data_IF_135448643170
#
_entry.id   IF_135448643170
#
_cell.length_a   1.000
_cell.length_b   1.000
_cell.length_c   1.000
_cell.angle_alpha   90.00
_cell.angle_beta   90.00
_cell.angle_gamma   90.00
#
_symmetry.space_group_name_H-M   'P 1'
#
loop_
_entity.id
_entity.type
_entity.pdbx_description
1 polymer ?
#
# COMPACT_ATOMS: atom_id res chain seq x y z
N UNK A 1 48.08 -35.41 22.54
CA UNK A 1 46.63 -35.91 22.54
C UNK A 1 46.45 -33.91 22.42
N UNK A 2 46.06 -33.60 21.22
CA UNK A 2 45.18 -32.46 21.20
C UNK A 2 44.12 -32.37 20.41
N UNK A 3 43.53 -31.83 21.33
CA UNK A 3 42.06 -32.50 20.91
C UNK A 3 41.32 -30.50 20.70
N UNK A 4 41.24 -30.61 18.99
CA UNK A 4 40.53 -29.03 18.30
C UNK A 4 38.82 -29.20 18.46
N UNK A 5 39.28 -28.21 19.37
CA UNK A 5 37.85 -27.92 19.16
C UNK A 5 37.31 -26.85 18.46
N UNK A 6 36.41 -27.51 17.58
CA UNK A 6 36.06 -26.01 16.12
C UNK A 6 35.16 -25.55 16.49
N UNK A 7 34.96 -24.17 16.76
CA UNK A 7 34.47 -23.23 17.23
C UNK A 7 32.91 -23.24 15.75
N UNK A 8 31.90 -23.47 15.69
CA UNK A 8 30.65 -23.02 14.81
C UNK A 8 30.42 -21.93 14.90
N UNK A 9 31.10 -20.75 14.29
CA UNK A 9 30.73 -19.32 13.58
C UNK A 9 29.14 -19.31 12.64
N UNK A 10 28.29 -19.48 13.83
CA UNK A 10 26.99 -18.24 13.44
C UNK A 10 26.79 -17.13 12.56
N UNK A 11 26.54 -17.67 11.67
CA UNK A 11 26.27 -16.61 10.32
C UNK A 11 25.36 -15.81 10.98
N UNK A 12 24.86 -14.78 11.61
CA UNK A 12 23.70 -14.46 11.53
C UNK A 12 23.44 -13.08 10.44
N UNK A 13 22.34 -13.62 9.84
CA UNK A 13 21.65 -12.97 8.27
C UNK A 13 21.79 -11.49 8.88
N UNK A 14 22.77 -10.77 7.98
CA UNK A 14 22.89 -9.00 8.67
C UNK A 14 21.26 -9.07 8.01
N UNK A 15 20.51 -8.25 8.91
CA UNK A 15 19.16 -7.21 8.73
C UNK A 15 19.40 -6.30 7.43
N UNK A 16 19.11 -7.02 6.30
CA UNK A 16 18.97 -6.08 4.84
C UNK A 16 18.31 -4.78 5.55
N UNK A 17 19.07 -3.27 5.25
CA UNK A 17 17.92 -2.24 5.68
C UNK A 17 16.25 -2.54 5.21
N UNK A 18 15.81 -2.55 6.14
CA UNK A 18 14.58 -2.53 5.65
C UNK A 18 13.35 -1.77 4.74
N UNK A 19 13.21 -1.31 3.54
CA UNK A 19 12.57 -1.35 2.69
C UNK A 19 11.14 -0.92 2.74
N UNK A 20 11.12 0.16 3.21
CA UNK A 20 9.63 0.91 3.73
C UNK A 20 9.24 1.05 2.63
N UNK A 21 8.08 0.00 2.29
CA UNK A 21 7.19 0.12 1.57
C UNK A 21 6.09 0.74 1.87
N UNK A 22 4.86 1.43 1.38
CA UNK A 22 3.77 2.01 1.98
C UNK A 22 2.94 1.12 0.70
N UNK A 23 1.61 1.34 1.50
CA UNK A 23 0.61 0.54 0.64
C UNK A 23 0.63 1.09 -0.61
N UNK A 24 0.45 0.45 -1.58
CA UNK A 24 0.08 1.36 -3.18
C UNK A 24 -1.26 0.88 -3.32
N UNK A 25 -1.48 1.15 -4.62
CA UNK A 25 -3.08 0.70 -5.34
C UNK A 25 -3.47 -0.82 -4.79
N UNK A 26 -2.64 -1.34 -5.60
CA UNK A 26 -3.21 -2.74 -5.05
C UNK A 26 -3.28 -3.44 -3.50
N UNK A 27 -2.47 -3.10 -2.87
CA UNK A 27 -3.01 -3.16 -1.36
C UNK A 27 -3.95 -2.13 -0.93
N UNK A 28 -4.29 -1.01 -1.63
CA UNK A 28 -5.52 -0.26 -1.16
C UNK A 28 -6.31 -0.92 -1.41
N UNK A 29 -6.70 -2.01 -2.56
CA UNK A 29 -7.71 -2.30 -3.33
C UNK A 29 -7.86 -3.82 -2.73
N UNK A 30 -7.16 -4.39 -2.07
CA UNK A 30 -7.46 -5.47 -1.41
C UNK A 30 -8.00 -5.25 -0.14
N UNK A 31 -7.10 -4.59 0.51
CA UNK A 31 -7.93 -4.20 2.05
C UNK A 31 -9.28 -3.58 1.93
N UNK A 32 -9.89 -2.96 0.74
CA UNK A 32 -11.73 -2.45 0.16
C UNK A 32 -12.02 -3.72 0.15
N UNK A 33 -11.65 -4.69 -0.77
CA UNK A 33 -12.37 -5.89 -1.21
C UNK A 33 -12.96 -6.56 0.48
N UNK A 34 -11.62 -6.72 1.32
CA UNK A 34 -11.69 -7.46 1.77
C UNK A 34 -12.96 -7.05 3.28
N UNK A 35 -12.71 -5.56 3.59
CA UNK A 35 -13.40 -4.61 4.81
C UNK A 35 -14.80 -4.34 4.06
N UNK A 36 -15.28 -4.16 2.81
CA UNK A 36 -16.31 -3.97 2.21
C UNK A 36 -17.55 -4.68 2.75
N UNK A 37 -17.30 -6.26 3.05
CA UNK A 37 -18.19 -7.01 3.09
C UNK A 37 -18.53 -6.61 5.00
N UNK A 38 -17.30 -6.25 5.31
CA UNK A 38 -17.95 -6.14 6.78
C UNK A 38 -18.50 -4.56 7.26
N UNK A 39 -18.57 -3.84 6.56
CA UNK A 39 -18.67 -2.23 6.28
C UNK A 39 -20.43 -2.19 5.27
N UNK A 40 -20.11 -2.57 4.33
CA UNK A 40 -21.24 -1.81 3.34
C UNK A 40 -22.66 -2.78 3.95
N UNK A 41 -23.59 -2.05 3.63
CA UNK A 41 -25.00 -2.61 3.99
C UNK A 41 -25.20 -2.37 5.91
N UNK A 42 -24.09 -1.91 6.82
CA UNK A 42 -24.32 -2.45 7.94
C UNK A 42 -24.07 -0.68 8.52
N UNK A 43 -25.02 -0.03 9.86
CA UNK A 43 -25.29 0.83 10.62
C UNK A 43 -23.51 0.43 11.89
N UNK A 44 -23.12 1.20 12.13
CA UNK A 44 -22.04 2.65 13.03
C UNK A 44 -22.96 2.05 14.06
N UNK A 45 -22.59 1.04 15.07
CA UNK A 45 -23.05 1.53 16.35
C UNK A 45 -22.02 2.06 17.68
N UNK A 46 -20.77 1.36 17.29
CA UNK A 46 -19.74 2.50 18.65
C UNK A 46 -18.50 2.57 17.40
N UNK A 47 -17.83 3.93 17.99
CA UNK A 47 -17.00 4.24 17.23
C UNK A 47 -15.91 4.45 18.70
N UNK A 48 -14.60 3.89 18.13
CA UNK A 48 -13.49 4.00 19.67
C UNK A 48 -12.20 4.81 18.77
N UNK A 49 -11.98 5.91 19.13
CA UNK A 49 -10.82 6.35 19.05
C UNK A 49 -9.65 6.45 19.96
N UNK A 50 -8.37 7.15 19.98
CA UNK A 50 -7.26 7.42 20.58
C UNK A 50 -7.43 8.66 20.23
N UNK A 51 -6.56 9.66 21.88
CA UNK A 51 -6.84 10.66 21.74
C UNK A 51 -6.10 11.28 20.15
N UNK A 52 -6.08 12.49 20.13
CA UNK A 52 -6.26 13.59 19.21
C UNK A 52 -4.67 13.74 18.77
N UNK A 53 -4.42 13.49 17.32
CA UNK A 53 -3.03 13.43 16.53
C UNK A 53 -3.32 13.93 15.25
N UNK A 54 -1.90 13.95 14.83
CA UNK A 54 -2.37 14.29 12.94
C UNK A 54 -2.80 12.92 12.13
N UNK A 55 -3.13 11.95 12.96
CA UNK A 55 -3.55 10.57 12.17
C UNK A 55 -4.99 11.27 11.79
N UNK A 56 -5.86 12.18 12.61
CA UNK A 56 -7.06 12.64 12.49
C UNK A 56 -7.11 14.03 11.89
N UNK A 57 -7.54 14.04 10.77
CA UNK A 57 -7.82 14.98 10.02
C UNK A 57 -9.29 16.08 10.60
N UNK A 58 -10.57 14.91 11.05
CA UNK A 58 -11.27 15.37 11.68
C UNK A 58 -10.82 15.27 13.01
N UNK A 59 -11.06 15.65 13.75
CA UNK A 59 -11.49 15.72 15.53
C UNK A 59 -11.69 14.51 15.90
N UNK A 60 -11.10 13.70 16.52
CA UNK A 60 -11.87 12.28 17.10
C UNK A 60 -13.30 12.39 18.12
N UNK A 61 -13.69 13.27 18.39
CA UNK A 61 -15.35 13.82 19.02
C UNK A 61 -16.17 13.92 18.00
N UNK A 62 -16.03 14.55 16.64
CA UNK A 62 -16.48 15.18 16.08
C UNK A 62 -16.82 13.88 14.72
N UNK A 63 -15.33 12.57 14.84
CA UNK A 63 -15.36 11.94 13.84
C UNK A 63 -16.47 10.80 14.59
N UNK A 64 -16.26 10.88 15.70
CA UNK A 64 -17.36 9.77 16.92
C UNK A 64 -18.82 9.73 16.46
N UNK A 65 -19.33 11.44 16.71
CA UNK A 65 -20.59 12.35 16.65
C UNK A 65 -20.99 11.89 14.71
N UNK A 66 -20.15 11.97 14.08
CA UNK A 66 -20.50 12.24 12.48
C UNK A 66 -20.84 10.77 12.57
N UNK A 67 -20.06 9.32 12.73
CA UNK A 67 -20.15 8.25 11.97
C UNK A 67 -20.79 7.19 13.02
N UNK A 68 -21.26 7.33 14.31
CA UNK A 68 -22.34 6.82 15.06
C UNK A 68 -23.46 6.89 14.78
N UNK A 69 -24.29 5.72 14.24
CA UNK A 69 -25.70 5.72 13.78
C UNK A 69 -25.87 5.79 12.42
N UNK A 70 -24.71 5.77 11.84
CA UNK A 70 -24.52 6.38 10.41
C UNK A 70 -24.73 4.93 9.64
N UNK A 71 -25.17 4.64 7.99
CA UNK A 71 -25.06 3.53 7.38
C UNK A 71 -23.96 3.62 6.44
N UNK A 72 -22.99 2.80 6.21
CA UNK A 72 -22.04 2.79 5.23
C UNK A 72 -22.71 1.95 3.96
N UNK A 73 -22.68 3.06 3.15
CA UNK A 73 -23.68 2.40 1.74
C UNK A 73 -22.51 1.65 0.70
N UNK A 74 -21.11 2.36 0.61
CA UNK A 74 -20.28 2.40 -0.12
C UNK A 74 -19.12 2.00 0.63
N UNK A 75 -18.24 1.27 -0.44
CA UNK A 75 -17.09 1.32 0.29
C UNK A 75 -15.90 1.88 -0.92
N UNK A 76 -15.24 2.65 -1.65
CA UNK A 76 -14.90 2.66 -3.15
C UNK A 76 -13.02 2.76 -2.39
N UNK A 77 -12.11 2.81 -3.56
CA UNK A 77 -11.03 3.25 -3.71
C UNK A 77 -10.82 4.48 -4.96
N UNK A 78 -9.85 5.28 -4.74
CA UNK A 78 -9.51 6.14 -5.34
C UNK A 78 -8.56 6.34 -5.27
N UNK A 79 -7.34 6.40 -6.18
CA UNK A 79 -5.97 5.85 -5.71
C UNK A 79 -5.29 5.07 -4.54
N UNK A 80 -5.10 5.90 -3.61
CA UNK A 80 -4.60 5.22 -2.60
C UNK A 80 -5.12 5.34 -1.59
N UNK A 81 -6.37 5.89 -1.54
CA UNK A 81 -7.40 6.60 -0.56
C UNK A 81 -8.19 5.32 -0.48
N UNK A 82 -9.37 4.90 0.18
CA UNK A 82 -10.76 4.10 0.85
C UNK A 82 -11.60 5.10 1.42
N UNK A 83 -12.84 5.22 0.69
CA UNK A 83 -13.60 6.20 0.85
C UNK A 83 -15.31 5.37 0.67
N UNK A 84 -15.52 5.84 2.09
CA UNK A 84 -16.89 5.23 2.78
C UNK A 84 -17.95 6.08 2.32
N UNK A 85 -19.06 5.91 1.54
CA UNK A 85 -20.32 6.48 1.70
C UNK A 85 -20.86 6.16 2.74
N UNK A 86 -21.47 7.18 3.14
CA UNK A 86 -22.68 6.76 4.40
C UNK A 86 -23.86 7.33 3.74
N UNK A 87 -24.84 7.11 4.42
CA UNK A 87 -26.16 7.41 4.28
C UNK A 87 -26.77 8.93 4.36
N UNK A 88 -27.31 10.02 3.43
CA UNK A 88 -27.43 10.75 3.82
C UNK A 88 -26.12 11.71 2.64
N UNK A 89 -25.27 11.13 2.22
CA UNK A 89 -24.11 11.46 1.08
C UNK A 89 -23.07 12.00 1.94
N UNK A 90 -23.11 11.76 2.99
CA UNK A 90 -21.76 12.00 3.69
C UNK A 90 -20.58 10.99 3.57
N UNK A 91 -19.01 11.28 3.09
CA UNK A 91 -18.38 10.02 3.38
C UNK A 91 -16.61 10.62 4.35
N UNK A 92 -16.33 8.96 4.57
CA UNK A 92 -15.64 9.20 5.43
C UNK A 92 -14.21 8.50 4.20
N UNK A 93 -13.38 9.60 4.31
CA UNK A 93 -11.79 9.14 3.88
C UNK A 93 -10.77 9.01 4.62
N UNK A 94 -10.27 7.64 4.11
CA UNK A 94 -9.22 6.55 4.83
C UNK A 94 -8.15 6.28 3.75
N UNK A 95 -6.66 7.13 4.48
CA UNK A 95 -5.45 6.79 3.91
C UNK A 95 -4.46 6.11 4.97
N UNK A 96 -4.12 5.14 4.46
CA UNK A 96 -3.45 4.08 4.84
C UNK A 96 -1.58 4.41 5.49
N UNK A 97 -1.71 5.68 4.83
CA UNK A 97 -0.27 6.04 5.31
C UNK A 97 1.19 4.88 4.56
N UNK A 98 2.28 4.80 5.64
CA UNK A 98 3.00 4.28 5.70
C UNK A 98 3.14 2.32 6.20
N UNK A 99 2.23 2.32 7.28
CA UNK A 99 2.48 1.48 8.62
C UNK A 99 0.71 1.31 8.56
N UNK A 100 -0.17 2.26 8.07
CA UNK A 100 -1.56 1.55 8.98
C UNK A 100 -2.33 0.66 7.87
N UNK A 101 -2.86 -0.04 8.40
CA UNK A 101 -3.60 -1.22 8.41
C UNK A 101 -5.05 -1.37 9.00
N UNK A 102 -5.72 -1.64 7.88
CA UNK A 102 -7.51 -1.72 8.24
C UNK A 102 -7.42 -3.28 7.94
N UNK A 103 -7.73 -3.64 9.37
CA UNK A 103 -8.12 -5.10 9.29
C UNK A 103 -9.32 -5.63 10.37
N UNK A 104 -9.81 -6.98 10.04
CA UNK A 104 -11.22 -7.33 11.05
C UNK A 104 -9.91 -8.15 12.61
N UNK A 105 -11.07 -8.21 13.29
CA UNK A 105 -10.72 -8.34 14.73
C UNK A 105 -10.61 -9.99 14.46
N UNK A 106 -10.96 -10.50 13.60
CA UNK A 106 -10.40 -12.06 13.62
C UNK A 106 -9.29 -12.25 12.77
N UNK A 107 -8.47 -11.15 12.30
CA UNK A 107 -7.16 -10.99 11.72
C UNK A 107 -6.12 -11.96 12.86
N UNK A 108 -5.76 -12.99 12.12
CA UNK A 108 -4.50 -14.04 12.59
C UNK A 108 -2.71 -13.92 12.66
N UNK A 109 -3.03 -12.74 11.83
CA UNK A 109 -1.23 -12.68 11.11
C UNK A 109 -0.64 -12.24 12.67
N UNK A 110 0.93 -12.80 12.98
CA UNK A 110 1.31 -13.18 13.97
C UNK A 110 2.09 -11.53 13.70
N UNK A 111 2.30 -10.46 12.63
CA UNK A 111 2.69 -9.54 12.36
C UNK A 111 1.60 -7.82 13.14
N UNK A 112 0.30 -8.96 13.14
CA UNK A 112 -0.45 -7.71 13.85
C UNK A 112 -0.24 -7.79 15.28
N UNK A 113 0.21 -9.02 15.93
CA UNK A 113 0.40 -8.71 17.15
C UNK A 113 1.84 -8.00 17.48
N UNK A 114 1.26 -7.06 19.05
CA UNK A 114 2.80 -6.54 19.79
C UNK A 114 3.61 -7.46 19.68
N UNK A 115 4.73 -6.64 20.30
CA UNK A 115 6.37 -6.98 20.50
C UNK A 115 6.31 -8.79 21.50
N UNK A 116 5.23 -8.04 22.51
CA UNK A 116 5.08 -8.93 23.98
C UNK A 116 3.99 -9.73 23.38
N UNK A 117 3.22 -9.42 23.18
CA UNK A 117 2.35 -10.96 22.44
C UNK A 117 3.14 -11.84 21.63
N UNK A 118 4.14 -11.32 20.55
CA UNK A 118 4.72 -12.41 19.85
C UNK A 118 5.75 -13.01 20.63
N UNK A 119 6.06 -12.56 21.63
CA UNK A 119 7.19 -13.76 22.33
C UNK A 119 6.63 -13.89 23.43
N UNK A 120 5.47 -14.54 23.39
CA UNK A 120 4.65 -15.31 24.42
C UNK A 120 3.55 -16.62 23.45
N UNK A 121 3.77 -16.25 22.29
CA UNK A 121 3.70 -17.75 21.60
C UNK A 121 4.11 -18.67 21.43
N UNK A 122 4.19 -19.56 21.67
CA UNK A 122 4.25 -21.07 21.12
C UNK A 122 4.50 -21.15 19.79
N UNK A 123 5.61 -21.65 19.15
CA UNK A 123 6.03 -22.04 17.57
C UNK A 123 4.91 -22.37 16.84
N UNK A 124 4.20 -21.84 15.84
CA UNK A 124 2.88 -22.34 15.13
C UNK A 124 1.48 -22.08 16.10
N UNK A 125 1.64 -21.45 16.93
CA UNK A 125 0.51 -20.82 17.82
C UNK A 125 0.09 -19.41 17.30
N UNK A 126 -1.41 -19.07 16.79
CA UNK A 126 -1.91 -17.98 16.12
C UNK A 126 -2.97 -17.27 17.03
N UNK A 127 -2.91 -16.25 17.34
CA UNK A 127 -4.13 -15.84 18.32
C UNK A 127 -4.33 -14.73 17.31
N UNK A 128 -6.08 -14.29 17.97
CA UNK A 128 -6.11 -12.87 17.25
C UNK A 128 -5.63 -12.06 17.76
N UNK A 129 -5.81 -10.65 17.07
CA UNK A 129 -5.42 -9.43 17.57
C UNK A 129 -6.13 -8.88 18.48
N UNK A 130 -5.16 -8.78 18.79
CA UNK A 130 -5.81 -7.69 20.20
C UNK A 130 -5.68 -6.16 20.33
N UNK A 131 -6.35 -5.22 20.44
CA UNK A 131 -6.66 -3.81 20.44
C UNK A 131 -4.92 -3.49 20.91
N UNK A 132 -4.06 -2.79 20.78
CA UNK A 132 -2.80 -1.61 21.18
C UNK A 132 -3.24 -0.44 21.49
N UNK A 133 -1.82 0.44 21.81
CA UNK A 133 -2.09 2.00 21.66
C UNK A 133 -1.14 2.32 20.21
N UNK A 134 -1.63 1.39 19.27
CA UNK A 134 -1.45 1.95 17.68
C UNK A 134 -3.02 1.37 16.63
N UNK A 135 -3.74 1.22 18.11
CA UNK A 135 -5.33 1.16 17.17
C UNK A 135 -5.76 2.42 16.95
N UNK A 136 -5.82 3.49 16.29
CA UNK A 136 -6.02 4.71 16.67
C UNK A 136 -7.94 4.43 16.10
N UNK A 137 -8.55 3.78 15.35
CA UNK A 137 -9.93 3.51 15.40
C UNK A 137 -10.49 1.95 15.36
N UNK A 138 -11.31 2.00 15.63
CA UNK A 138 -12.05 1.04 16.09
C UNK A 138 -13.86 1.25 15.51
N UNK A 139 -13.98 0.10 14.84
CA UNK A 139 -15.47 0.66 14.47
C UNK A 139 -16.53 -0.77 14.67
N UNK A 140 -17.11 -0.89 15.37
CA UNK A 140 -18.43 -1.74 15.69
C UNK A 140 -19.15 -2.03 15.09
N UNK A 141 -19.89 -2.50 14.31
CA UNK A 141 -21.38 -2.18 13.19
C UNK A 141 -22.72 -3.12 13.96
N UNK A 142 -23.47 -2.46 13.82
CA UNK A 142 -24.86 -3.24 14.51
C UNK A 142 -25.10 -4.66 13.77
N UNK A 143 -26.00 -4.97 14.61
CA UNK A 143 -26.35 -7.00 14.42
C UNK A 143 -24.99 -7.82 14.59
N UNK A 144 -23.71 -7.54 15.60
CA UNK A 144 -23.09 -8.29 15.51
C UNK A 144 -22.08 -8.31 14.34
N UNK A 145 -20.78 -9.14 14.82
CA UNK A 145 -19.76 -9.54 13.56
C UNK A 145 -18.35 -8.68 13.95
N UNK A 146 -17.29 -9.08 13.36
CA UNK A 146 -16.15 -8.89 13.73
C UNK A 146 -15.86 -7.06 13.28
N UNK A 147 -15.41 -6.48 14.53
CA UNK A 147 -14.55 -5.02 14.70
C UNK A 147 -14.04 -4.88 13.38
N UNK A 148 -14.40 -3.77 13.13
CA UNK A 148 -12.58 -3.21 12.64
C UNK A 148 -11.56 -2.30 12.62
N UNK A 149 -10.75 -2.66 12.61
CA UNK A 149 -9.34 -1.85 12.99
C UNK A 149 -8.57 -0.78 12.28
N UNK A 150 -8.63 -0.12 12.66
CA UNK A 150 -7.32 0.75 11.97
C UNK A 150 -6.01 1.35 12.73
N UNK A 151 -5.36 0.36 12.46
CA UNK A 151 -3.82 0.05 13.30
C UNK A 151 -2.94 1.12 12.65
N UNK A 152 -2.17 2.30 13.24
CA UNK A 152 -1.12 3.00 12.44
C UNK A 152 0.31 2.91 13.45
N UNK A 153 1.11 3.01 13.38
CA UNK A 153 2.64 2.63 14.30
C UNK A 153 2.76 3.93 14.08
N UNK A 154 3.42 4.28 13.04
CA UNK A 154 3.78 5.76 12.74
C UNK A 154 2.96 7.01 13.01
N UNK A 155 1.63 6.57 12.44
CA UNK A 155 0.54 7.88 12.72
C UNK A 155 0.01 8.41 11.18
N UNK A 156 1.33 8.09 10.15
CA UNK A 156 1.10 8.68 8.85
C UNK A 156 -0.30 8.66 8.22
N UNK A 157 -0.81 7.14 8.39
CA UNK A 157 -2.40 7.29 8.30
C UNK A 157 -3.36 8.53 8.39
N UNK A 158 -4.13 9.07 7.95
CA UNK A 158 -5.25 9.12 7.60
C UNK A 158 -6.56 9.23 8.02
N UNK A 159 -7.39 9.39 8.77
CA UNK A 159 -8.83 9.64 8.97
C UNK A 159 -9.67 11.08 8.99
N UNK A 160 -10.55 11.23 7.59
CA UNK A 160 -10.78 12.70 7.63
C UNK A 160 -12.68 12.37 7.35
N UNK A 161 -13.50 12.77 8.15
CA UNK A 161 -15.11 12.78 7.67
C UNK A 161 -14.95 14.32 6.60
N UNK A 162 -15.97 13.77 5.72
CA UNK A 162 -16.17 14.59 4.92
C UNK A 162 -17.94 15.00 4.82
N UNK A 163 -18.40 16.03 4.76
CA UNK A 163 -19.95 16.63 4.68
C UNK A 163 -20.48 16.17 3.33
N UNK A 164 -21.81 16.25 3.30
CA UNK A 164 -22.46 16.21 1.83
C UNK A 164 -21.67 16.85 1.23
N UNK A 165 -21.35 17.41 0.14
CA UNK A 165 -20.93 18.46 -1.09
C UNK A 165 -19.89 19.24 -0.93
N UNK A 166 -19.25 18.44 0.32
CA UNK A 166 -17.73 19.10 0.54
C UNK A 166 -16.30 18.73 -0.32
N UNK A 167 -15.94 19.61 -1.11
CA UNK A 167 -14.38 19.17 -2.09
C UNK A 167 -13.46 18.82 -0.72
N UNK A 168 -12.44 18.10 -1.54
CA UNK A 168 -11.30 17.50 -0.95
C UNK A 168 -10.57 17.63 -2.03
N UNK A 169 -9.64 18.21 -1.17
CA UNK A 169 -8.04 18.97 -2.36
C UNK A 169 -7.46 17.85 -2.59
N UNK A 170 -7.36 16.38 -1.80
CA UNK A 170 -6.67 15.62 -1.88
C UNK A 170 -7.15 14.32 -2.81
N UNK A 171 -8.34 14.99 -3.09
CA UNK A 171 -9.17 13.69 -4.09
C UNK A 171 -9.07 14.30 -5.18
N UNK A 172 -9.50 15.66 -5.38
CA UNK A 172 -9.99 16.43 -6.19
C UNK A 172 -8.21 16.81 -7.05
N UNK A 173 -7.20 16.63 -6.83
CA UNK A 173 -5.96 16.62 -7.64
C UNK A 173 -5.64 15.44 -7.98
N UNK A 174 -5.78 14.01 -7.83
CA UNK A 174 -5.76 12.99 -7.97
C UNK A 174 -5.97 12.82 -9.53
N UNK A 175 -5.08 12.36 -10.65
CA UNK A 175 -5.38 12.09 -12.05
C UNK A 175 -6.18 10.84 -12.03
N UNK A 176 -6.18 10.17 -13.43
CA UNK A 176 -6.81 9.22 -13.49
C UNK A 176 -6.14 8.18 -12.85
N UNK A 177 -7.05 7.20 -12.56
CA UNK A 177 -6.28 5.73 -11.57
C UNK A 177 -5.82 5.00 -12.49
N UNK A 178 -4.62 4.54 -12.01
CA UNK A 178 -3.19 3.85 -12.75
C UNK A 178 -4.08 2.45 -13.01
N UNK A 179 -5.19 2.00 -12.86
CA UNK A 179 -5.58 0.35 -14.22
C UNK A 179 -6.14 1.50 -15.19
N UNK A 180 -6.69 2.14 -15.07
CA UNK A 180 -7.18 2.86 -16.56
C UNK A 180 -6.34 4.11 -17.24
N UNK A 181 -4.96 3.96 -16.56
CA UNK A 181 -3.88 4.52 -17.20
C UNK A 181 -3.39 4.19 -18.93
N UNK A 182 -3.47 5.45 -20.10
CA UNK A 182 -3.46 4.63 -21.41
C UNK A 182 -2.00 5.61 -21.70
N UNK A 183 -1.17 5.08 -22.78
CA UNK A 183 0.07 5.55 -23.18
C UNK A 183 -0.07 7.28 -23.68
N UNK A 184 -1.34 7.36 -24.35
CA UNK A 184 -1.82 8.43 -24.74
C UNK A 184 -1.52 9.82 -23.89
N UNK A 185 -2.26 9.22 -22.75
CA UNK A 185 -2.18 9.89 -21.43
C UNK A 185 -0.93 10.44 -20.97
N UNK A 186 -0.22 8.84 -20.75
CA UNK A 186 1.51 9.30 -20.12
C UNK A 186 1.94 10.02 -21.21
N UNK A 187 2.18 9.90 -23.02
CA UNK A 187 2.56 10.61 -23.86
C UNK A 187 2.34 12.16 -23.75
N UNK A 188 1.07 12.35 -23.32
CA UNK A 188 0.82 13.93 -22.79
C UNK A 188 1.19 14.56 -21.92
N UNK A 189 0.86 14.09 -20.92
CA UNK A 189 1.60 13.90 -19.57
C UNK A 189 3.16 14.22 -19.87
N UNK A 190 4.10 13.50 -20.52
CA UNK A 190 5.19 13.49 -20.62
C UNK A 190 6.41 14.53 -21.26
N UNK A 191 4.75 15.38 -22.38
CA UNK A 191 5.83 16.60 -23.32
C UNK A 191 6.27 17.52 -22.33
N UNK A 192 7.61 18.21 -22.72
CA UNK A 192 8.35 19.07 -21.93
C UNK A 192 8.93 18.77 -20.86
N UNK A 193 8.69 17.25 -20.38
CA UNK A 193 8.78 17.28 -18.93
C UNK A 193 10.30 17.01 -18.59
N UNK A 194 11.42 17.29 -18.21
CA UNK A 194 12.68 16.70 -17.87
C UNK A 194 12.94 16.02 -17.05
N UNK A 195 11.86 15.94 -15.71
CA UNK A 195 12.38 14.46 -14.83
C UNK A 195 12.34 13.31 -15.45
N UNK A 196 12.56 12.51 -14.13
CA UNK A 196 12.84 11.13 -14.93
C UNK A 196 11.47 10.70 -15.00
N UNK A 197 11.12 9.33 -15.71
CA UNK A 197 10.12 8.74 -16.19
C UNK A 197 9.27 8.18 -14.82
N UNK A 198 10.06 7.60 -14.02
CA UNK A 198 9.41 7.22 -12.80
C UNK A 198 9.43 8.36 -11.94
N UNK A 199 9.40 9.42 -12.10
CA UNK A 199 9.17 10.50 -11.05
C UNK A 199 7.62 11.34 -11.55
N UNK A 200 7.55 10.82 -12.75
CA UNK A 200 6.20 11.33 -13.36
C UNK A 200 5.03 9.91 -13.46
N UNK A 201 5.48 8.82 -13.01
CA UNK A 201 4.63 7.93 -12.66
C UNK A 201 4.49 7.87 -11.39
N UNK A 202 5.36 8.26 -10.66
CA UNK A 202 4.58 8.53 -8.97
C UNK A 202 3.90 9.19 -8.56
N UNK A 203 3.89 11.19 -9.31
CA UNK A 203 2.83 11.80 -9.47
C UNK A 203 1.35 11.78 -8.97
N UNK A 204 1.32 11.67 -8.16
CA UNK A 204 -0.58 11.16 -8.40
C UNK A 204 -1.48 12.06 -8.91
N UNK A 205 -0.95 12.95 -9.31
CA UNK A 205 -1.72 13.50 -10.39
C UNK A 205 -1.99 13.43 -11.56
N UNK A 206 -0.70 12.34 -12.08
CA UNK A 206 -0.83 11.79 -13.41
C UNK A 206 -1.58 10.83 -13.32
N UNK A 207 -1.22 9.91 -12.39
CA UNK A 207 -1.54 8.18 -12.22
C UNK A 207 -1.69 8.19 -11.07
N UNK A 208 -2.97 8.15 -10.81
CA UNK A 208 -3.49 8.03 -9.32
C UNK A 208 -3.61 6.43 -8.69
N UNK A 209 -2.91 6.08 -7.75
CA UNK A 209 -2.14 4.56 -6.90
C UNK A 209 -1.14 4.18 -7.67
N UNK A 210 -0.37 4.70 -8.54
CA UNK A 210 1.18 4.00 -8.68
C UNK A 210 1.99 4.41 -7.55
N UNK A 211 3.04 3.64 -7.30
CA UNK A 211 3.71 3.55 -6.06
C UNK A 211 5.23 3.42 -6.58
N UNK A 212 6.13 2.62 -5.78
CA UNK A 212 7.17 2.89 -5.77
C UNK A 212 7.90 1.37 -6.33
N UNK A 213 7.02 0.55 -6.10
CA UNK A 213 6.95 -1.34 -6.51
C UNK A 213 6.84 -1.14 -8.17
N UNK A 214 4.97 -0.64 -8.10
CA UNK A 214 4.70 -0.94 -9.15
C UNK A 214 5.44 -0.28 -10.45
N UNK A 215 6.03 0.58 -10.46
CA UNK A 215 6.61 1.79 -10.64
C UNK A 215 7.91 1.43 -11.52
N UNK A 216 9.07 0.41 -10.69
CA UNK A 216 10.05 -0.12 -11.31
C UNK A 216 9.83 -1.44 -11.89
N UNK A 217 8.65 -1.57 -11.35
CA UNK A 217 8.06 -3.04 -11.88
C UNK A 217 7.49 -2.63 -14.23
N UNK A 218 6.55 -1.70 -13.67
CA UNK A 218 5.95 -1.71 -15.28
C UNK A 218 7.33 -1.20 -15.95
N UNK A 219 8.01 -0.10 -16.10
CA UNK A 219 9.19 -0.24 -16.28
C UNK A 219 9.81 -0.65 -16.56
N UNK A 220 10.03 -1.91 -15.97
CA UNK A 220 11.36 -2.99 -16.07
C UNK A 220 10.46 -3.78 -17.49
N UNK A 221 9.15 -4.28 -17.38
CA UNK A 221 8.32 -4.86 -18.93
C UNK A 221 8.23 -3.64 -19.85
N UNK A 222 8.11 -2.58 -19.40
CA UNK A 222 8.30 -1.54 -20.45
C UNK A 222 10.04 -1.43 -21.37
N UNK A 223 10.72 -2.22 -20.49
CA UNK A 223 12.33 -1.65 -20.83
C UNK A 223 12.73 -0.63 -21.44
N UNK A 224 12.32 0.45 -20.36
CA UNK A 224 12.26 1.65 -20.03
C UNK A 224 13.60 1.76 -19.00
N UNK A 225 14.62 2.52 -19.04
CA UNK A 225 15.25 3.07 -17.47
C UNK A 225 14.32 4.17 -16.46
N UNK A 226 14.13 3.74 -15.75
CA UNK A 226 13.80 4.51 -14.37
C UNK A 226 13.87 6.41 -14.39
N UNK A 227 15.23 6.31 -14.98
CA UNK A 227 15.97 7.61 -14.91
C UNK A 227 15.72 8.28 -15.92
N UNK A 228 15.16 7.86 -17.27
CA UNK A 228 15.30 8.56 -18.76
C UNK A 228 13.90 9.76 -18.38
N UNK A 229 14.74 11.10 -19.23
CA UNK A 229 14.09 12.00 -18.91
C UNK A 229 12.46 11.45 -19.83
N UNK A 230 11.61 12.15 -19.07
CA UNK A 230 10.11 11.59 -19.25
C UNK A 230 9.28 12.63 -20.98
N UNK A 231 10.46 13.33 -21.13
CA UNK A 231 10.29 13.87 -22.98
C UNK A 231 10.97 13.36 -23.84
N UNK A 232 12.07 12.65 -23.54
CA UNK A 232 12.48 11.05 -23.89
C UNK A 232 11.94 9.72 -24.57
N UNK A 233 10.51 9.67 -23.45
CA UNK A 233 9.99 8.54 -23.70
C UNK A 233 9.03 8.52 -25.07
N UNK A 234 9.29 7.81 -26.14
CA UNK A 234 8.14 7.54 -27.40
C UNK A 234 7.12 7.12 -26.82
N UNK A 235 6.00 7.73 -27.88
CA UNK A 235 4.83 7.13 -27.74
C UNK A 235 4.52 5.76 -27.79
N UNK A 236 5.35 5.02 -27.98
CA UNK A 236 5.47 3.55 -28.36
C UNK A 236 5.67 2.72 -26.86
N UNK A 237 6.64 3.92 -26.00
CA UNK A 237 7.25 3.34 -24.67
C UNK A 237 6.07 3.81 -23.92
N UNK A 238 5.36 4.62 -23.79
CA UNK A 238 4.38 5.46 -23.12
C UNK A 238 3.34 3.79 -23.12
N UNK A 239 3.04 3.36 -24.38
CA UNK A 239 1.59 2.26 -24.40
C UNK A 239 2.08 0.81 -23.75
N UNK A 240 3.65 0.49 -23.57
CA UNK A 240 4.39 -0.24 -23.32
C UNK A 240 4.34 -0.25 -21.75
N UNK A 241 4.54 0.97 -21.43
CA UNK A 241 4.55 1.58 -19.67
C UNK A 241 3.25 1.10 -19.44
N UNK A 242 2.30 2.19 -20.26
CA UNK A 242 0.25 1.54 -19.49
C UNK A 242 0.45 0.32 -19.29
N UNK A 243 0.16 -0.38 -20.85
CA UNK A 243 0.11 -1.87 -20.67
C UNK A 243 0.91 -2.66 -19.48
N UNK A 244 2.62 -2.68 -18.85
CA UNK A 244 3.44 -2.92 -17.66
C UNK A 244 2.43 -2.83 -16.83
N UNK A 245 2.13 -1.57 -16.34
CA UNK A 245 0.84 -0.90 -14.94
C UNK A 245 -0.07 -2.14 -15.29
N UNK A 246 -0.98 -1.68 -16.29
CA UNK A 246 -1.94 -3.10 -15.72
C UNK A 246 -1.75 -4.09 -15.90
N UNK A 247 -1.07 -4.81 -16.43
CA UNK A 247 -0.95 -5.79 -16.17
C UNK A 247 0.07 -6.05 -14.34
N UNK A 248 1.42 -5.49 -14.07
CA UNK A 248 1.55 -5.69 -12.62
C UNK A 248 0.51 -5.43 -11.97
N UNK A 249 -0.18 -4.33 -11.74
CA UNK A 249 -1.04 -3.78 -10.60
C UNK A 249 -2.24 -4.81 -10.69
N UNK A 250 -2.90 -5.43 -11.76
CA UNK A 250 -4.03 -6.51 -11.76
C UNK A 250 -3.40 -8.05 -10.94
N UNK A 251 -2.23 -8.21 -11.52
CA UNK A 251 -1.64 -9.63 -10.74
C UNK A 251 -1.47 -9.32 -9.52
N UNK A 252 -0.50 -8.42 -8.52
CA UNK A 252 -0.47 -7.51 -7.37
C UNK A 252 -2.13 -8.31 -6.61
N UNK A 253 -2.83 -7.46 -6.84
CA UNK A 253 -4.64 -7.41 -6.14
C UNK A 253 -5.25 -8.71 -6.83
N UNK A 254 -4.61 -10.11 -7.72
CA UNK A 254 -5.28 -11.01 -7.82
C UNK A 254 -4.15 -11.75 -6.47
N UNK A 255 -2.90 -11.40 -6.77
CA UNK A 255 -2.20 -12.23 -5.08
C UNK A 255 -2.23 -11.40 -4.16
N UNK A 256 -3.04 -10.62 -3.37
CA UNK A 256 -3.29 -9.97 -2.22
C UNK A 256 -2.83 -9.09 -2.20
N UNK A 257 -2.07 -8.88 -3.05
CA UNK A 257 -0.52 -7.26 -2.66
C UNK A 257 0.53 -8.02 -2.79
N UNK A 258 1.48 -7.02 -2.00
CA UNK A 258 2.91 -7.04 -1.84
C UNK A 258 3.17 -7.04 -0.33
N UNK A 259 3.50 -8.15 0.53
CA UNK A 259 3.81 -7.95 1.99
C UNK A 259 5.46 -7.78 2.32
N UNK A 260 5.89 -6.72 1.57
CA UNK A 260 7.27 -6.29 1.78
C UNK A 260 8.11 -5.82 3.45
N UNK A 261 6.95 -5.08 3.85
CA UNK A 261 7.22 -4.40 5.49
C UNK A 261 6.23 -4.80 6.19
N UNK A 262 5.18 -3.46 6.49
CA UNK A 262 4.12 -3.87 7.62
C UNK A 262 2.57 -4.34 7.22
N UNK A 263 3.01 -3.98 5.74
CA UNK A 263 1.56 -4.63 5.14
C UNK A 263 1.37 -5.85 5.31
N UNK A 264 0.01 -5.76 5.90
CA UNK A 264 -1.02 -7.71 6.03
C UNK A 264 -2.57 -7.47 5.36
N UNK A 265 -3.06 -8.29 4.93
CA UNK A 265 -4.16 -8.27 4.46
C UNK A 265 -5.06 -8.11 5.27
N UNK A 266 -6.21 -7.48 5.47
CA UNK A 266 -7.32 -7.33 6.56
C UNK A 266 -7.41 -8.88 7.16
N UNK A 267 -7.56 -10.03 7.12
CA UNK A 267 -7.51 -11.17 7.33
C UNK A 267 -6.75 -11.77 7.83
N UNK A 268 -5.61 -11.11 8.15
CA UNK A 268 -4.14 -11.46 8.43
C UNK A 268 -3.49 -12.11 7.52
N UNK A 269 -3.71 -12.55 6.30
CA UNK A 269 -2.72 -13.61 5.18
C UNK A 269 -1.52 -12.26 4.66
N UNK A 270 -1.01 -12.82 4.27
CA UNK A 270 0.42 -12.28 3.67
C UNK A 270 -0.06 -11.93 2.16
N UNK A 271 0.31 -11.15 1.21
CA UNK A 271 0.19 -10.73 -0.24
C UNK A 271 1.37 -11.95 -0.76
N UNK A 272 1.07 -12.23 -2.19
CA UNK A 272 2.14 -12.73 -3.05
C UNK A 272 2.68 -12.94 -3.77
N UNK A 273 2.51 -11.10 -4.25
CA UNK A 273 3.36 -10.59 -5.08
C UNK A 273 4.85 -9.77 -4.90
N UNK A 274 5.36 -10.33 -3.19
CA UNK A 274 6.86 -9.86 -3.43
C UNK A 274 7.47 -11.48 -4.00
N UNK A 275 6.88 -12.45 -4.52
CA UNK A 275 7.62 -13.35 -4.49
C UNK A 275 7.85 -13.24 -6.34
N UNK A 276 6.93 -12.71 -7.18
CA UNK A 276 6.68 -12.22 -8.63
C UNK A 276 7.66 -11.23 -9.17
N UNK A 277 7.97 -10.78 -8.14
CA UNK A 277 9.33 -9.42 -8.84
C UNK A 277 10.28 -9.34 -9.55
N UNK A 278 10.43 -9.01 -10.26
CA UNK A 278 11.42 -8.96 -11.31
C UNK A 278 12.95 -8.01 -10.75
N UNK A 279 12.44 -6.35 -10.32
CA UNK A 279 13.58 -5.90 -10.46
C UNK A 279 13.20 -5.39 -8.71
N UNK A 280 12.35 -5.11 -8.51
CA UNK A 280 12.25 -4.72 -6.77
C UNK A 280 12.34 -4.92 -5.74
N UNK A 281 13.71 -4.27 -4.98
CA UNK A 281 14.38 -5.13 -3.85
C UNK A 281 15.21 -5.90 -4.20
N UNK A 282 15.75 -6.23 -5.06
CA UNK A 282 16.36 -7.41 -5.87
C UNK A 282 17.84 -6.90 -6.53
N UNK A 283 17.97 -5.47 -5.94
CA UNK A 283 19.85 -5.19 -6.21
C UNK A 283 20.66 -6.19 -5.75
N UNK A 284 21.95 -6.35 -6.52
CA UNK A 284 22.61 -7.47 -6.56
C UNK A 284 22.24 -8.86 -6.90
N UNK A 285 21.12 -9.35 -7.36
CA UNK A 285 20.59 -10.55 -7.85
C UNK A 285 20.44 -10.19 -8.99
N UNK A 286 20.65 -11.51 -9.77
CA UNK A 286 20.95 -11.69 -11.27
C UNK A 286 19.42 -11.10 -12.02
N UNK A 287 19.37 -10.95 -13.06
CA UNK A 287 17.95 -10.41 -13.53
C UNK A 287 17.49 -11.39 -14.45
N UNK A 288 16.48 -12.03 -14.11
CA UNK A 288 15.23 -13.14 -14.52
C UNK A 288 15.35 -13.06 -15.79
N UNK A 289 15.50 -11.93 -16.81
CA UNK A 289 15.39 -12.05 -18.18
C UNK A 289 16.87 -12.78 -18.81
N UNK A 290 17.92 -11.87 -18.36
CA UNK A 290 19.13 -11.99 -18.76
C UNK A 290 20.69 -11.70 -18.41
N UNK A 291 20.35 -12.37 -16.69
CA UNK A 291 21.46 -12.64 -16.17
C UNK A 291 22.42 -11.61 -15.54
N UNK A 292 21.88 -10.14 -15.78
CA UNK A 292 22.83 -9.28 -15.11
C UNK A 292 22.43 -8.48 -14.34
N UNK A 293 23.39 -8.06 -13.07
CA UNK A 293 22.98 -7.85 -12.10
C UNK A 293 21.69 -6.70 -11.80
N UNK A 294 20.97 -6.88 -11.36
CA UNK A 294 19.77 -6.02 -11.05
C UNK A 294 20.92 -4.46 -10.16
N UNK A 295 20.38 -3.70 -10.59
CA UNK A 295 21.14 -2.05 -10.37
C UNK A 295 19.98 -1.10 -9.63
N UNK A 296 20.56 -0.43 -8.16
CA UNK A 296 19.49 0.41 -7.53
C UNK A 296 20.37 1.80 -7.52
N UNK A 297 19.65 2.74 -7.92
CA UNK A 297 19.86 3.99 -7.87
C UNK A 297 18.47 5.12 -7.20
N UNK A 298 18.74 6.26 -6.55
CA UNK A 298 17.79 6.88 -6.06
C UNK A 298 17.35 8.08 -7.11
N UNK A 299 15.94 8.01 -7.21
CA UNK A 299 15.19 8.86 -8.11
C UNK A 299 13.83 9.41 -7.31
N UNK A 300 14.07 10.76 -7.50
CA UNK A 300 12.92 11.57 -6.64
C UNK A 300 12.70 10.87 -5.12
N UNK A 301 13.94 11.04 -4.68
CA UNK A 301 14.14 10.71 -3.29
C UNK A 301 13.44 8.78 -2.55
N UNK A 302 13.27 8.08 -3.88
CA UNK A 302 12.82 6.66 -3.90
C UNK A 302 14.22 5.91 -4.44
N UNK A 303 14.54 4.84 -4.08
CA UNK A 303 15.16 4.06 -4.33
C UNK A 303 14.18 3.58 -5.44
N UNK A 304 15.08 3.41 -6.38
CA UNK A 304 14.79 2.81 -7.99
C UNK A 304 15.76 1.44 -8.71
N UNK A 305 15.14 0.29 -9.15
CA UNK A 305 15.60 -0.95 -9.33
C UNK A 305 15.52 -1.48 -10.51
N UNK A 306 16.55 -1.14 -11.18
CA UNK A 306 16.56 -1.89 -12.54
C UNK A 306 17.82 -2.79 -13.22
N UNK A 307 17.11 -2.95 -14.46
CA UNK A 307 18.50 -3.86 -15.01
C UNK A 307 19.04 -3.20 -16.44
N UNK A 308 20.13 -3.06 -16.15
CA UNK A 308 20.75 -1.90 -17.65
C UNK A 308 21.40 -2.72 -18.39
N UNK A 309 20.78 -3.75 -18.59
CA UNK A 309 20.99 -4.85 -19.84
C UNK A 309 19.56 -4.85 -20.47
N UNK A 310 18.43 -4.86 -19.66
CA UNK A 310 17.02 -5.00 -20.62
C UNK A 310 16.31 -3.59 -20.72
N UNK A 311 16.86 -2.43 -20.03
CA UNK A 311 16.29 -1.35 -20.19
C UNK A 311 17.19 -0.02 -20.34
N UNK A 312 16.47 0.47 -21.31
CA UNK A 312 17.45 1.56 -22.49
C UNK A 312 16.80 2.68 -22.06
#
# INVERSE_FOLDING_TARGET
MESSTGALRHNHPRVRGTLLAMPELPEVETTRRRIAPLLVGKRVERVVTTAPSYFFITPPDALRASLTGRTVESLDRVGKYLVAGLDRGDRVLLHLGMTGQLFSSEATSVRLLSATARASLDPGEQRGFEPDEHTHLRLTMAGGGPEVFFRDVRKFGKVQWLPVGEANDRLDRLGIDALEVTGELLFRANRGRRVAIKAMLLDQSVAAGVGNIYADEALFLARVRPGRAAKRVTRRECDAIAEGLRKVLRRSIETGGSSISDYVAPDGSDGGYQDERRVYGRKGEPCLTCGEEIKRRVIAQRSSHYCARCQS
#
